data_IF_716610155746
#
_entry.id   IF_716610155746
#
_cell.length_a   1.000
_cell.length_b   1.000
_cell.length_c   1.000
_cell.angle_alpha   90.00
_cell.angle_beta   90.00
_cell.angle_gamma   90.00
#
_symmetry.space_group_name_H-M   'P 1'
#
loop_
_entity.id
_entity.type
_entity.pdbx_description
1 polymer ?
#
# COMPACT_ATOMS: atom_id res chain seq x y z
N UNK A 1 -15.24 -10.83 23.22
CA UNK A 1 -13.73 -9.97 23.60
C UNK A 1 -13.53 -9.24 22.15
N UNK A 2 -12.95 -8.50 22.17
CA UNK A 2 -12.26 -8.05 21.22
C UNK A 2 -10.51 -8.06 21.11
N UNK A 3 -10.35 -8.29 19.86
CA UNK A 3 -8.60 -8.92 19.60
C UNK A 3 -7.48 -7.56 19.13
N UNK A 4 -7.02 -7.37 19.26
CA UNK A 4 -5.88 -6.02 18.54
C UNK A 4 -5.77 -6.38 17.19
N UNK A 5 -5.49 -6.10 16.07
CA UNK A 5 -4.82 -6.12 14.74
C UNK A 5 -4.21 -4.84 14.68
N UNK A 6 -2.73 -5.21 14.68
CA UNK A 6 -1.56 -4.75 14.68
C UNK A 6 -0.93 -4.69 13.45
N UNK A 7 0.06 -3.46 12.80
CA UNK A 7 0.57 -3.64 12.24
C UNK A 7 1.51 -2.44 11.80
N UNK A 8 1.88 -2.61 10.54
CA UNK A 8 2.87 -1.44 10.08
C UNK A 8 3.24 -1.50 8.79
N UNK A 9 3.31 0.11 7.98
CA UNK A 9 3.08 0.44 7.13
C UNK A 9 5.18 1.05 7.04
N UNK A 10 5.52 0.31 6.02
CA UNK A 10 6.87 0.70 5.48
C UNK A 10 7.07 1.50 4.27
N UNK A 11 8.20 3.02 4.29
CA UNK A 11 7.75 3.77 3.16
C UNK A 11 9.65 4.35 2.66
N UNK A 12 9.60 4.28 2.06
CA UNK A 12 11.17 4.22 1.80
C UNK A 12 11.77 5.83 1.59
N UNK A 13 11.04 6.32 0.74
CA UNK A 13 11.06 7.89 0.48
C UNK A 13 10.19 8.50 1.30
N UNK A 14 9.12 8.81 1.57
CA UNK A 14 8.05 9.45 2.34
C UNK A 14 7.16 9.04 3.59
N UNK A 15 7.20 10.30 4.60
CA UNK A 15 6.79 9.93 5.93
C UNK A 15 5.32 8.72 5.80
N UNK A 16 5.49 7.72 6.70
CA UNK A 16 4.43 7.05 6.58
C UNK A 16 3.22 7.54 7.50
N UNK A 17 3.65 8.65 8.59
CA UNK A 17 2.28 9.10 9.38
C UNK A 17 1.70 9.90 8.64
N UNK A 18 0.11 9.60 9.27
CA UNK A 18 -0.98 9.78 8.34
C UNK A 18 -1.32 8.71 7.58
N UNK A 19 -0.72 8.13 6.66
CA UNK A 19 -1.22 7.09 5.43
C UNK A 19 -2.70 5.91 7.33
N UNK A 20 -3.66 6.16 5.75
CA UNK A 20 -4.54 4.97 6.41
C UNK A 20 -4.88 3.71 6.59
N UNK A 21 -5.22 3.03 7.05
CA UNK A 21 -5.62 1.17 6.34
C UNK A 21 -7.01 1.38 6.83
N UNK A 22 -7.53 0.95 5.89
CA UNK A 22 -9.05 0.60 5.55
C UNK A 22 -8.93 -0.80 6.15
N UNK A 23 -9.73 -1.15 7.13
CA UNK A 23 -10.20 -2.51 7.77
C UNK A 23 -11.60 -2.88 7.48
N UNK A 24 -11.78 -3.82 6.47
CA UNK A 24 -13.35 -4.53 6.30
C UNK A 24 -13.94 -5.62 6.75
N UNK A 25 -14.92 -5.58 7.72
CA UNK A 25 -14.96 -7.09 7.87
C UNK A 25 -15.70 -8.00 6.61
N UNK A 26 -15.37 -9.07 6.80
CA UNK A 26 -15.08 -10.11 5.29
C UNK A 26 -16.59 -10.82 5.32
N UNK A 27 -17.33 -10.51 4.40
CA UNK A 27 -18.92 -11.39 4.64
C UNK A 27 -20.04 -10.83 4.87
N UNK A 28 -20.05 -9.57 5.72
CA UNK A 28 -21.23 -8.53 6.01
C UNK A 28 -20.67 -7.66 5.50
N UNK A 29 -21.85 -7.00 4.80
CA UNK A 29 -21.80 -5.34 4.57
C UNK A 29 -21.08 -4.22 5.53
N UNK A 30 -20.62 -4.60 6.29
CA UNK A 30 -20.20 -3.59 7.47
C UNK A 30 -19.15 -2.63 7.19
N UNK A 31 -19.72 -1.22 7.97
CA UNK A 31 -19.05 -0.35 7.70
C UNK A 31 -17.23 -0.22 8.23
N UNK A 32 -16.48 -0.80 6.91
CA UNK A 32 -14.72 -0.60 7.22
C UNK A 32 -14.39 0.61 7.93
N UNK A 33 -13.73 0.35 8.65
CA UNK A 33 -12.83 1.10 9.76
C UNK A 33 -11.71 1.73 9.30
N UNK A 34 -11.11 2.49 9.45
CA UNK A 34 -10.03 3.51 9.19
C UNK A 34 -9.23 3.70 10.16
N UNK A 35 -8.03 3.05 10.64
CA UNK A 35 -6.97 3.42 11.13
C UNK A 35 -5.71 4.29 10.96
N UNK A 36 -5.18 5.69 11.37
CA UNK A 36 -4.27 6.20 11.27
C UNK A 36 -2.73 5.57 11.29
N UNK A 37 -1.85 5.29 10.30
CA UNK A 37 -0.46 5.17 10.85
C UNK A 37 0.01 6.47 11.41
N UNK A 38 1.03 5.93 12.98
CA UNK A 38 1.62 6.85 13.40
C UNK A 38 3.20 7.42 12.61
N UNK A 39 3.81 8.06 13.36
CA UNK A 39 5.47 8.92 12.70
C UNK A 39 6.15 7.60 12.43
N UNK A 40 6.08 5.81 12.96
CA UNK A 40 7.04 4.80 12.27
C UNK A 40 6.45 4.06 11.30
N UNK A 41 4.93 4.38 10.87
CA UNK A 41 4.05 3.70 10.05
C UNK A 41 3.23 2.40 11.00
N UNK A 42 3.07 2.61 12.34
CA UNK A 42 2.55 1.55 13.13
C UNK A 42 1.18 1.74 13.43
N UNK A 43 -0.10 0.79 12.82
CA UNK A 43 -1.14 1.03 13.45
C UNK A 43 -1.81 -0.01 14.41
N UNK A 44 -2.81 0.28 14.81
CA UNK A 44 -3.32 -0.75 15.70
C UNK A 44 -4.57 -0.44 15.97
N UNK A 45 -5.71 -1.70 15.92
CA UNK A 45 -7.29 -1.04 16.45
C UNK A 45 -7.47 -2.60 17.04
N UNK A 46 -8.73 -2.34 18.36
CA UNK A 46 -9.06 -3.41 18.74
C UNK A 46 -10.86 -3.79 17.72
N UNK A 47 -10.54 -4.92 18.01
CA UNK A 47 -11.54 -5.40 16.55
C UNK A 47 -12.73 -6.75 17.62
N UNK A 48 -13.89 -6.66 17.00
CA UNK A 48 -14.33 -7.76 17.16
C UNK A 48 -13.90 -8.95 16.46
N UNK A 49 -13.97 -10.23 17.39
CA UNK A 49 -13.73 -11.63 16.35
C UNK A 49 -14.10 -12.03 14.88
N UNK A 50 -13.46 -11.69 13.89
CA UNK A 50 -13.96 -12.19 12.78
C UNK A 50 -12.78 -12.35 11.86
N UNK A 51 -13.11 -12.69 10.56
CA UNK A 51 -12.09 -12.30 9.22
C UNK A 51 -11.60 -10.81 8.47
N UNK A 52 -10.96 -10.07 8.39
CA UNK A 52 -10.99 -8.80 8.04
C UNK A 52 -10.00 -8.85 6.72
N UNK A 53 -10.44 -7.83 6.11
CA UNK A 53 -9.69 -7.31 4.69
C UNK A 53 -8.86 -6.15 5.18
N UNK A 54 -7.42 -6.14 4.61
CA UNK A 54 -7.06 -4.99 5.18
C UNK A 54 -6.71 -4.19 3.88
N UNK A 55 -6.50 -3.27 3.59
CA UNK A 55 -5.79 -2.15 2.56
C UNK A 55 -5.39 -0.68 2.82
N UNK A 56 -4.40 -0.51 2.29
CA UNK A 56 -3.68 0.69 2.75
C UNK A 56 -4.03 1.44 1.27
N UNK A 57 -4.77 2.84 1.97
CA UNK A 57 -5.24 3.89 1.41
C UNK A 57 -4.43 4.15 0.23
N UNK A 58 -3.97 4.02 -0.81
CA UNK A 58 -3.23 4.35 -2.04
C UNK A 58 -3.44 6.06 -2.57
N UNK A 59 -2.77 6.59 -2.54
CA UNK A 59 -2.33 7.45 -3.36
C UNK A 59 -1.85 7.55 -4.73
N UNK A 60 -2.22 8.31 -5.45
CA UNK A 60 -1.46 7.81 -6.96
C UNK A 60 0.15 8.35 -6.94
N UNK A 61 0.74 8.09 -6.27
CA UNK A 61 2.00 8.64 -5.23
C UNK A 61 2.81 7.09 -5.18
N UNK A 62 2.30 6.75 -4.70
CA UNK A 62 2.90 5.22 -4.49
C UNK A 62 2.44 3.97 -4.16
N UNK A 63 2.89 2.50 -5.03
CA UNK A 63 2.61 1.70 -4.77
C UNK A 63 2.59 0.50 -3.78
N UNK A 64 1.52 0.32 -3.11
CA UNK A 64 2.35 -0.51 -2.22
C UNK A 64 1.91 -2.09 -2.12
N UNK A 65 2.56 -2.84 -1.71
CA UNK A 65 2.40 -4.38 -1.74
C UNK A 65 2.51 -4.68 -0.06
N UNK A 66 1.37 -5.78 -0.18
CA UNK A 66 0.71 -6.76 -0.92
C UNK A 66 -0.66 -5.23 -0.92
N UNK A 67 -1.23 -5.27 -1.95
CA UNK A 67 -2.61 -4.41 -2.25
C UNK A 67 -3.78 -4.47 -1.04
N UNK A 68 -3.58 -6.03 -1.01
CA UNK A 68 -4.66 -6.32 0.20
C UNK A 68 -4.06 -7.85 0.75
N UNK A 69 -4.83 -7.33 2.13
CA UNK A 69 -4.17 -8.89 2.83
C UNK A 69 -5.53 -8.93 3.90
N UNK A 70 -6.07 -10.10 3.89
CA UNK A 70 -6.63 -11.22 4.83
C UNK A 70 -6.32 -11.72 6.18
N UNK A 71 -6.43 -11.17 7.19
CA UNK A 71 -6.58 -11.61 8.25
C UNK A 71 -7.79 -12.12 9.55
N UNK A 72 -7.74 -13.21 10.22
CA UNK A 72 -8.70 -13.06 11.38
C UNK A 72 -8.19 -12.85 12.47
N UNK A 73 -8.87 -12.36 13.38
CA UNK A 73 -8.88 -12.04 14.46
C UNK A 73 -10.25 -13.15 15.60
N UNK A 74 -10.36 -14.06 15.08
CA UNK A 74 -11.22 -14.67 15.71
C UNK A 74 -11.13 -15.83 16.76
N UNK A 75 -9.69 -15.81 17.11
CA UNK A 75 -9.12 -16.78 18.18
C UNK A 75 -8.31 -15.96 18.85
N UNK A 76 -7.59 -15.20 18.34
CA UNK A 76 -6.14 -14.40 18.97
C UNK A 76 -5.88 -12.97 18.12
N UNK A 77 -5.54 -12.21 18.83
CA UNK A 77 -4.29 -11.35 18.17
C UNK A 77 -4.30 -11.07 17.53
N UNK A 78 -3.99 -10.73 15.87
CA UNK A 78 -2.75 -10.07 15.26
C UNK A 78 -1.67 -9.17 15.17
N UNK A 79 -0.53 -9.43 15.23
CA UNK A 79 0.33 -8.35 15.53
C UNK A 79 1.36 -7.98 14.32
N UNK A 80 1.41 -8.52 13.37
CA UNK A 80 2.62 -8.24 12.42
C UNK A 80 2.03 -8.12 10.74
N UNK A 81 0.59 -7.26 10.96
CA UNK A 81 0.65 -7.22 9.01
C UNK A 81 1.26 -5.86 8.56
N UNK A 82 2.22 -6.42 7.46
CA UNK A 82 2.80 -5.61 7.17
C UNK A 82 2.71 -4.78 5.48
N UNK A 83 2.67 -3.96 5.20
CA UNK A 83 2.53 -3.25 4.43
C UNK A 83 3.90 -2.50 3.94
N UNK A 84 4.28 -2.74 2.59
CA UNK A 84 5.73 -2.00 1.97
C UNK A 84 5.40 -1.23 0.85
N UNK A 85 5.91 -0.15 0.74
CA UNK A 85 6.12 0.85 -0.75
C UNK A 85 6.98 -0.50 -2.14
N UNK A 86 6.11 -0.48 -2.86
CA UNK A 86 7.29 -1.33 -4.09
C UNK A 86 8.23 -0.16 -4.69
N UNK A 87 9.79 -0.66 -4.31
CA UNK A 87 10.46 -0.12 -5.20
C UNK A 87 11.06 -1.28 -6.63
N UNK A 88 10.88 -0.50 -7.58
CA UNK A 88 11.51 -1.24 -8.83
C UNK A 88 12.20 -0.85 -9.11
N UNK A 89 13.58 -1.08 -10.09
CA UNK A 89 13.97 -0.38 -10.47
C UNK A 89 13.99 -0.68 -12.00
N UNK A 90 13.42 0.39 -12.44
CA UNK A 90 13.28 0.79 -13.88
C UNK A 90 14.61 0.70 -14.96
N UNK A 91 14.41 0.00 -15.74
CA UNK A 91 15.29 0.25 -16.65
C UNK A 91 14.98 0.03 -18.53
N UNK A 92 15.37 1.31 -18.99
CA UNK A 92 14.60 1.76 -20.14
C UNK A 92 15.44 1.73 -21.59
N UNK A 93 15.43 2.30 -22.10
CA UNK A 93 16.18 2.86 -23.64
C UNK A 93 15.39 3.93 -23.97
N UNK A 94 15.82 5.10 -24.25
CA UNK A 94 14.76 6.18 -24.93
C UNK A 94 15.86 6.15 -26.03
N UNK A 95 14.71 6.59 -27.24
CA UNK A 95 15.21 6.76 -28.70
C UNK A 95 14.21 7.35 -28.92
N UNK A 96 15.20 8.10 -29.63
CA UNK A 96 14.50 9.62 -31.27
C UNK A 96 13.74 9.08 -32.17
N UNK A 97 12.39 9.25 -32.14
CA UNK A 97 11.48 8.97 -33.41
C UNK A 97 12.34 9.52 -34.86
N UNK A 98 12.91 8.95 -35.53
CA UNK A 98 13.50 9.80 -36.85
C UNK A 98 14.98 9.81 -36.91
N UNK A 99 16.00 9.30 -35.85
CA UNK A 99 17.16 8.92 -36.09
C UNK A 99 18.37 9.61 -35.31
N UNK A 100 17.94 11.43 -34.69
CA UNK A 100 18.85 12.08 -33.84
C UNK A 100 18.38 12.92 -33.28
N UNK A 101 18.49 12.72 -31.59
CA UNK A 101 17.89 13.16 -30.85
C UNK A 101 18.58 14.73 -30.63
N UNK A 102 18.42 15.37 -31.54
CA UNK A 102 18.58 17.41 -32.00
C UNK A 102 17.78 18.15 -31.82
N UNK A 103 17.62 19.38 -31.89
CA UNK A 103 16.58 20.52 -31.71
C UNK A 103 15.09 19.76 -32.54
N UNK A 104 14.03 18.99 -31.50
CA UNK A 104 13.13 18.66 -31.78
C UNK A 104 12.17 19.15 -33.11
N UNK A 105 11.72 18.05 -33.74
CA UNK A 105 9.75 17.93 -32.91
C UNK A 105 9.46 16.48 -33.38
N UNK A 106 9.98 15.72 -33.00
CA UNK A 106 9.30 14.58 -33.31
C UNK A 106 9.99 13.71 -32.13
N UNK A 107 8.67 12.25 -31.88
CA UNK A 107 8.24 12.20 -30.59
C UNK A 107 9.64 11.73 -30.20
N UNK A 108 9.23 11.35 -28.96
CA UNK A 108 10.26 10.31 -27.36
C UNK A 108 9.66 9.02 -28.00
N UNK A 109 10.37 7.65 -27.92
CA UNK A 109 9.91 6.38 -27.86
C UNK A 109 10.74 6.35 -26.52
N UNK A 110 9.55 5.77 -25.21
CA UNK A 110 10.10 5.12 -24.29
C UNK A 110 9.77 3.77 -23.82
N UNK A 111 10.94 2.49 -24.46
CA UNK A 111 10.88 1.30 -23.64
C UNK A 111 10.94 0.94 -22.40
N UNK A 112 10.21 0.56 -21.45
CA UNK A 112 10.41 0.19 -20.32
C UNK A 112 10.71 -1.66 -20.66
N UNK A 113 11.89 -1.64 -19.89
CA UNK A 113 12.44 -3.60 -19.86
C UNK A 113 12.07 -3.85 -18.44
#
# INVERSE_FOLDING_TARGET
DAHALCGRIALDTASPAGRQVVITPSGRGGSGETVTADLEGKFCAMLPPASYSLAVRSDDSVVIAPAQQTVSTAAAPVLDVAFAQVSLVVKGRVECVGGSCGAAPNGLSVSLR
#
